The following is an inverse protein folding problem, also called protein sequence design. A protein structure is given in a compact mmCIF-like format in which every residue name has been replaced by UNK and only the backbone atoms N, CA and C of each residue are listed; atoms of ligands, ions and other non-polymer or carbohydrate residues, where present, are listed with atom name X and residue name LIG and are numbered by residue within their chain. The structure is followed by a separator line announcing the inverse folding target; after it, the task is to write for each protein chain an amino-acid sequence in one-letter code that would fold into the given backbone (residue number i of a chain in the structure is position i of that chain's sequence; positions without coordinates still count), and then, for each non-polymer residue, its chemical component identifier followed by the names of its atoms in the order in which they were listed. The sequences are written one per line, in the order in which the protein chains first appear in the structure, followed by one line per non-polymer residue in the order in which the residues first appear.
data_IF_890488229837
#
_entry.id   IF_890488229837
#
_cell.length_a   1.000
_cell.length_b   1.000
_cell.length_c   1.000
_cell.angle_alpha   90.00
_cell.angle_beta   90.00
_cell.angle_gamma   90.00
#
_symmetry.space_group_name_H-M   'P 1'
#
loop_
_entity.id
_entity.type
_entity.pdbx_description
1 polymer ?
#
# COMPACT_ATOMS: atom_id res chain seq x y z
N UNK A 1 -9.16 26.44 17.86
CA UNK A 1 -10.50 26.14 18.39
C UNK A 1 -10.22 24.97 18.99
N UNK A 2 -9.33 24.00 19.69
CA UNK A 2 -9.73 22.49 19.48
C UNK A 2 -11.05 22.01 20.22
N UNK A 3 -11.78 21.55 19.49
CA UNK A 3 -12.94 20.55 19.99
C UNK A 3 -12.67 19.13 20.18
N UNK A 4 -12.20 18.94 21.73
CA UNK A 4 -12.53 17.68 22.09
C UNK A 4 -14.39 17.44 22.11
N UNK A 5 -13.97 16.23 21.57
CA UNK A 5 -15.39 15.60 21.34
C UNK A 5 -15.14 13.98 22.47
N UNK A 6 -15.98 14.25 23.44
CA UNK A 6 -15.69 13.21 24.38
C UNK A 6 -17.50 12.77 24.59
N UNK A 7 -17.28 11.45 24.35
CA UNK A 7 -18.88 10.68 24.44
C UNK A 7 -18.56 9.35 23.10
N UNK A 8 -18.33 8.29 23.45
CA UNK A 8 -18.50 7.06 22.75
C UNK A 8 -19.18 6.66 21.70
N UNK A 9 -19.19 5.10 20.80
CA UNK A 9 -18.98 5.31 19.25
C UNK A 9 -19.28 5.90 18.22
N UNK A 10 -18.57 7.03 17.83
CA UNK A 10 -17.84 7.55 17.14
C UNK A 10 -16.37 7.15 16.85
N UNK A 11 -16.22 6.01 15.96
CA UNK A 11 -15.11 5.83 15.19
C UNK A 11 -13.68 7.20 15.19
N UNK A 12 -12.74 6.89 15.66
CA UNK A 12 -11.40 7.93 16.40
C UNK A 12 -11.23 8.24 14.98
N UNK A 13 -10.84 8.99 14.23
CA UNK A 13 -10.15 8.91 13.14
C UNK A 13 -9.21 10.05 13.47
N UNK A 14 -7.49 9.03 12.47
CA UNK A 14 -6.45 9.85 12.44
C UNK A 14 -6.33 10.64 11.30
N UNK A 15 -6.61 11.74 11.13
CA UNK A 15 -6.70 12.62 10.09
C UNK A 15 -5.30 13.52 9.27
N UNK A 16 -3.59 13.28 10.51
CA UNK A 16 -2.39 13.21 9.85
C UNK A 16 -2.31 12.56 8.83
N UNK A 17 -1.37 12.54 7.95
CA UNK A 17 -0.66 12.94 6.92
C UNK A 17 -0.06 11.47 7.40
N UNK A 18 0.10 10.01 6.73
CA UNK A 18 1.13 9.19 7.14
C UNK A 18 2.36 9.30 6.63
N UNK A 19 3.58 9.64 7.35
CA UNK A 19 4.80 9.39 6.83
C UNK A 19 5.23 8.27 5.77
N UNK A 20 6.34 8.81 4.87
CA UNK A 20 6.65 7.69 3.99
C UNK A 20 8.10 7.04 4.46
N UNK A 21 8.36 6.19 3.93
CA UNK A 21 9.70 5.86 4.08
C UNK A 21 9.64 4.18 4.97
N UNK A 22 8.38 3.87 5.44
CA UNK A 22 8.36 2.58 6.50
C UNK A 22 6.79 2.15 6.33
N UNK A 23 7.02 0.72 6.67
CA UNK A 23 5.96 -0.43 6.65
C UNK A 23 5.56 -0.27 8.05
N UNK A 24 3.79 0.72 8.03
CA UNK A 24 3.29 0.59 9.38
C UNK A 24 2.08 -0.35 9.78
N UNK A 25 2.03 -1.00 10.80
CA UNK A 25 0.55 -1.67 11.00
C UNK A 25 0.37 -0.95 11.84
N UNK A 26 -1.56 -0.83 10.95
CA UNK A 26 -2.28 -0.45 11.21
C UNK A 26 -3.30 -1.11 11.92
N UNK A 27 -3.62 -2.45 11.87
CA UNK A 27 -4.63 -3.75 12.65
C UNK A 27 -3.51 -4.81 12.85
N UNK A 28 -3.75 -5.67 13.37
CA UNK A 28 -2.96 -7.08 13.53
C UNK A 28 -3.39 -7.94 12.64
N UNK A 29 -3.23 -7.58 11.01
CA UNK A 29 -3.59 -8.27 10.08
C UNK A 29 -3.19 -7.25 8.87
N UNK A 30 -3.23 -6.20 8.96
CA UNK A 30 -3.19 -4.68 8.28
C UNK A 30 -1.51 -3.97 8.34
N UNK A 31 -0.82 -3.55 7.21
CA UNK A 31 0.53 -2.98 7.36
C UNK A 31 0.58 -2.23 5.99
N UNK A 32 0.88 -0.63 6.09
CA UNK A 32 1.20 0.00 5.16
C UNK A 32 2.33 0.41 5.02
N UNK A 33 2.41 0.88 3.27
CA UNK A 33 3.78 1.36 3.61
C UNK A 33 3.22 2.56 2.48
N UNK A 34 3.82 3.76 2.13
CA UNK A 34 3.60 4.94 1.44
C UNK A 34 4.81 5.19 0.80
N UNK A 35 4.27 5.34 -0.49
CA UNK A 35 5.46 5.48 -1.60
C UNK A 35 5.97 7.14 -1.34
N UNK A 36 7.18 7.16 -2.37
CA UNK A 36 7.68 8.49 -2.01
C UNK A 36 7.14 9.47 -3.49
N UNK A 37 6.20 9.36 -3.44
CA UNK A 37 5.17 9.90 -4.62
C UNK A 37 4.04 11.03 -4.59
N UNK A 38 4.41 11.79 -3.10
CA UNK A 38 3.70 12.98 -2.67
C UNK A 38 3.18 14.18 -3.55
N UNK A 39 1.97 14.35 -3.91
CA UNK A 39 1.21 15.47 -4.56
C UNK A 39 0.08 16.01 -4.63
N UNK A 40 -0.41 16.66 -5.83
CA UNK A 40 -1.61 17.13 -5.54
C UNK A 40 -2.91 15.88 -5.33
N UNK A 41 -2.54 15.09 -6.00
CA UNK A 41 -3.16 13.59 -6.25
C UNK A 41 -3.20 12.51 -5.62
N UNK A 42 -1.81 12.49 -4.75
CA UNK A 42 -1.67 11.53 -3.68
C UNK A 42 -1.36 12.17 -2.45
N UNK A 43 -1.63 12.90 -2.20
CA UNK A 43 -1.31 13.82 -0.87
C UNK A 43 0.29 13.22 -0.13
N UNK A 44 0.51 12.40 0.82
CA UNK A 44 1.85 12.31 1.34
C UNK A 44 2.34 11.30 0.57
N UNK A 45 1.57 10.52 -0.95
CA UNK A 45 1.93 9.07 -1.48
C UNK A 45 1.11 8.70 -1.35
N UNK A 46 1.34 7.10 -2.70
CA UNK A 46 0.24 6.30 -2.82
C UNK A 46 0.51 5.12 -1.44
N UNK A 47 -0.79 4.43 -0.82
CA UNK A 47 -0.67 3.75 0.05
C UNK A 47 -0.75 2.23 -0.50
N UNK A 48 0.43 1.46 -0.39
CA UNK A 48 0.56 0.08 -0.87
C UNK A 48 0.00 -0.41 0.88
N UNK A 49 -0.67 -1.31 0.63
CA UNK A 49 -0.91 -2.53 1.55
C UNK A 49 -0.51 -3.65 1.75
N UNK A 50 -0.16 -4.22 2.90
CA UNK A 50 0.19 -5.78 2.97
C UNK A 50 -0.85 -6.27 3.92
N UNK A 51 -1.89 -7.35 3.62
CA UNK A 51 -2.54 -7.98 4.39
C UNK A 51 -2.03 -9.45 4.42
N UNK A 52 -2.31 -9.68 5.97
CA UNK A 52 -1.53 -11.19 6.38
C UNK A 52 0.14 -11.18 7.10
N UNK A 53 0.54 -12.15 7.74
CA UNK A 53 1.79 -12.48 8.13
C UNK A 53 2.28 -13.92 7.32
N UNK A 54 3.61 -13.86 7.07
CA UNK A 54 4.03 -14.75 6.68
C UNK A 54 3.99 -15.27 4.86
N UNK A 55 2.64 -15.66 4.92
CA UNK A 55 2.06 -15.48 3.24
C UNK A 55 1.48 -13.98 3.44
N UNK A 56 1.30 -13.37 2.48
CA UNK A 56 0.56 -12.13 2.11
C UNK A 56 0.34 -11.28 1.03
N UNK A 57 -0.45 -11.24 0.87
CA UNK A 57 -1.00 -10.29 0.52
C UNK A 57 -0.75 -8.78 0.00
N UNK A 58 -0.19 -8.28 -1.70
CA UNK A 58 -0.08 -6.70 -1.48
C UNK A 58 -1.33 -5.88 -2.34
N UNK A 59 -1.64 -5.19 -1.89
CA UNK A 59 -2.63 -4.40 -2.45
C UNK A 59 -1.90 -2.85 -3.18
N UNK A 60 -2.25 -2.70 -4.45
CA UNK A 60 -1.63 -1.39 -4.76
C UNK A 60 -0.37 -1.31 -4.67
N UNK A 61 0.83 -1.73 -5.41
CA UNK A 61 2.28 -1.53 -4.95
C UNK A 61 2.92 -0.20 -5.49
N UNK A 62 1.76 0.61 -5.90
CA UNK A 62 2.65 2.01 -6.22
C UNK A 62 2.75 2.31 -8.06
N UNK A 63 3.51 3.47 -8.04
CA UNK A 63 3.73 3.50 -9.32
C UNK A 63 5.12 2.64 -9.32
N UNK A 64 5.47 2.77 -10.76
CA UNK A 64 6.77 2.06 -11.57
C UNK A 64 7.72 2.88 -10.83
N UNK A 65 8.14 2.21 -9.47
CA UNK A 65 9.70 3.00 -8.56
C UNK A 65 10.34 1.42 -8.29
N UNK A 66 10.76 1.07 -8.53
CA UNK A 66 12.19 0.41 -8.25
C UNK A 66 12.27 -0.22 -6.75
N UNK A 67 12.56 1.66 -5.86
CA UNK A 67 13.06 1.90 -4.79
C UNK A 67 11.76 1.52 -3.76
N UNK A 68 10.89 1.37 -4.44
CA UNK A 68 9.45 1.91 -3.11
C UNK A 68 9.11 0.23 -3.47
N UNK A 69 9.39 -0.84 -4.28
CA UNK A 69 9.48 -1.80 -4.22
C UNK A 69 10.13 -2.52 -3.76
N UNK A 70 12.11 -2.37 -3.72
CA UNK A 70 12.47 -2.86 -3.16
C UNK A 70 12.71 -3.03 -1.71
N UNK A 71 12.31 -1.59 -1.41
CA UNK A 71 12.22 -1.07 0.29
C UNK A 71 11.00 -1.96 1.12
N UNK A 72 9.88 -2.32 -0.10
CA UNK A 72 8.37 -3.21 0.51
C UNK A 72 9.51 -4.53 0.78
N UNK A 73 9.95 -4.98 -0.18
CA UNK A 73 10.40 -6.57 -0.25
C UNK A 73 11.94 -6.44 1.20
N UNK A 74 12.35 -5.77 1.30
CA UNK A 74 13.14 -5.43 2.53
C UNK A 74 12.29 -5.29 3.77
N UNK A 75 11.15 -4.41 4.13
CA UNK A 75 10.18 -4.78 4.81
C UNK A 75 9.46 -5.68 5.31
N UNK A 76 9.19 -6.72 4.19
CA UNK A 76 8.86 -8.15 4.17
C UNK A 76 9.59 -8.97 4.99
N UNK A 77 11.12 -9.06 4.82
CA UNK A 77 11.73 -9.65 5.12
C UNK A 77 11.52 -11.12 4.70
N UNK A 78 11.72 -12.51 4.98
CA UNK A 78 11.64 -13.59 4.60
C UNK A 78 9.63 -13.96 4.25
N UNK A 79 8.79 -12.84 4.59
CA UNK A 79 7.77 -13.17 4.47
C UNK A 79 7.22 -13.49 2.66
N UNK A 80 6.29 -14.91 1.75
CA UNK A 80 6.15 -14.52 0.40
C UNK A 80 4.59 -14.17 0.16
N UNK A 81 5.27 -13.10 -0.79
CA UNK A 81 4.18 -12.77 -1.77
C UNK A 81 2.87 -13.43 -2.45
N UNK A 82 2.30 -13.57 -1.78
CA UNK A 82 1.20 -15.01 -2.17
C UNK A 82 0.35 -14.66 -3.32
N UNK A 83 -0.28 -13.13 -3.54
CA UNK A 83 -0.82 -12.32 -4.90
C UNK A 83 -0.73 -10.88 -4.39
N UNK A 84 -0.76 -10.39 -5.18
CA UNK A 84 -0.52 -8.83 -5.82
C UNK A 84 -2.26 -8.41 -6.42
N UNK A 85 -2.70 -7.62 -5.40
CA UNK A 85 -3.75 -7.23 -5.89
C UNK A 85 -3.91 -5.49 -6.11
N UNK A 86 -4.55 -5.33 -7.85
CA UNK A 86 -4.57 -4.20 -8.28
C UNK A 86 -6.06 -3.69 -8.33
N UNK A 87 -6.55 -2.50 -7.01
CA UNK A 87 -7.48 -2.02 -7.19
C UNK A 87 -8.44 -1.66 -8.74
N UNK A 88 -7.38 -1.07 -9.14
CA UNK A 88 -7.50 0.01 -10.19
C UNK A 88 -6.20 0.57 -10.91
N UNK A 89 -6.36 0.93 -12.37
CA UNK A 89 -5.58 1.23 -13.09
C UNK A 89 -4.12 2.77 -13.05
N UNK A 90 -4.88 3.54 -12.44
CA UNK A 90 -4.11 4.91 -12.54
C UNK A 90 -2.57 4.28 -12.41
N UNK A 91 -1.82 5.50 -13.06
CA UNK A 91 -0.41 5.30 -12.86
C UNK A 91 -0.04 5.15 -11.28
N UNK A 92 -0.22 5.90 -10.46
CA UNK A 92 0.07 5.97 -9.12
C UNK A 92 -0.23 4.74 -8.25
N UNK A 93 -0.98 3.75 -8.88
CA UNK A 93 -1.18 2.70 -8.05
C UNK A 93 -0.21 1.21 -8.84
N UNK A 94 -0.80 1.53 -10.29
CA UNK A 94 -0.89 -0.32 -11.24
C UNK A 94 -0.06 -0.60 -11.34
N UNK A 95 1.23 0.43 -11.50
CA UNK A 95 2.27 -0.05 -12.05
C UNK A 95 3.92 -0.87 -11.79
N UNK A 96 3.47 -0.59 -10.57
CA UNK A 96 4.54 -1.43 -9.51
C UNK A 96 4.36 -2.77 -8.77
N UNK A 97 2.88 -3.00 -9.92
CA UNK A 97 2.58 -4.88 -9.59
C UNK A 97 3.45 -5.59 -10.53
N UNK A 98 3.69 -5.20 -12.19
CA UNK A 98 4.76 -5.82 -13.09
C UNK A 98 6.09 -5.89 -12.01
N UNK A 99 6.57 -5.09 -11.50
CA UNK A 99 7.99 -4.83 -10.99
C UNK A 99 7.86 -6.00 -9.49
N UNK A 100 6.92 -6.04 -9.19
CA UNK A 100 6.65 -6.89 -7.84
C UNK A 100 6.85 -7.92 -8.50
N UNK A 101 5.72 -8.50 -9.57
CA UNK A 101 5.85 -9.90 -9.93
C UNK A 101 7.04 -10.47 -10.10
N UNK A 102 7.59 -9.66 -10.85
CA UNK A 102 8.69 -10.06 -11.57
C UNK A 102 9.91 -10.73 -10.58
N UNK A 103 9.69 -9.87 -9.58
CA UNK A 103 10.81 -10.55 -8.13
C UNK A 103 10.13 -11.30 -7.47
N UNK A 104 8.70 -11.62 -7.01
CA UNK A 104 8.10 -12.99 -6.20
C UNK A 104 7.75 -13.63 -6.96
N UNK A 105 7.39 -13.69 -8.11
CA UNK A 105 6.68 -14.70 -8.71
C UNK A 105 4.89 -14.78 -8.83
N UNK A 106 4.28 -13.86 -7.72
CA UNK A 106 3.07 -13.73 -7.14
C UNK A 106 2.19 -13.45 -8.66
N UNK A 107 1.05 -14.28 -8.54
CA UNK A 107 0.25 -13.77 -9.65
C UNK A 107 -0.48 -12.42 -9.00
N UNK A 108 -1.03 -11.72 -10.12
CA UNK A 108 -1.77 -10.38 -10.35
C UNK A 108 -2.90 -10.95 -10.07
N UNK A 109 -3.86 -10.43 -8.95
CA UNK A 109 -5.25 -10.39 -9.41
C UNK A 109 -5.99 -8.73 -9.45
N UNK A 110 -7.19 -8.80 -9.33
CA UNK A 110 -7.85 -7.33 -9.86
C UNK A 110 -8.18 -7.01 -11.26
N UNK A 111 -8.15 -5.58 -11.03
CA UNK A 111 -8.67 -4.66 -12.40
C UNK A 111 -8.02 -5.51 -13.63
N UNK A 112 -8.26 -5.65 -14.52
CA UNK A 112 -8.09 -5.59 -16.05
C UNK A 112 -7.32 -4.51 -16.82
N UNK A 113 -6.32 -4.42 -17.20
CA UNK A 113 -5.77 -3.14 -18.00
C UNK A 113 -6.99 -2.27 -18.59
N UNK A 114 -6.90 -1.11 -18.48
CA UNK A 114 -8.11 -0.31 -18.79
C UNK A 114 -8.15 -0.24 -20.51
N UNK A 115 -9.65 -0.99 -20.95
CA UNK A 115 -9.90 -0.56 -22.24
C UNK A 115 -10.46 0.73 -22.42
N UNK A 116 -10.11 1.29 -23.71
CA UNK A 116 -10.23 2.30 -24.00
C UNK A 116 -11.43 2.19 -24.74
#
# INVERSE_FOLDING_TARGET
MAETNAGGDAPDFETAMPANARLETLSPLVRRRVAPNGGPFTASGTCTYVVGHGQVAVIDPGPEDAGHVDALLADLGSETVSAIVVTHTHRDHSPGARLLQARTGAPIAGCLPHRA
#
